data_IF_441652548874
#
_entry.id   IF_441652548874
#
_cell.length_a   1.000
_cell.length_b   1.000
_cell.length_c   1.000
_cell.angle_alpha   90.00
_cell.angle_beta   90.00
_cell.angle_gamma   90.00
#
_symmetry.space_group_name_H-M   'P 1'
#
loop_
_entity.id
_entity.type
_entity.pdbx_description
1 polymer ?
#
# COMPACT_ATOMS: atom_id res chain seq x y z
N UNK A 1 20.85 -36.26 -29.97
CA UNK A 1 21.42 -35.81 -28.26
C UNK A 1 21.80 -33.94 -28.58
N UNK A 2 21.14 -33.48 -28.97
CA UNK A 2 21.81 -32.11 -28.52
C UNK A 2 21.17 -31.34 -27.50
N UNK A 3 22.38 -31.26 -26.80
CA UNK A 3 23.11 -30.37 -26.09
C UNK A 3 22.45 -29.30 -25.57
N UNK A 4 21.28 -29.26 -25.02
CA UNK A 4 20.52 -27.83 -23.82
C UNK A 4 21.82 -27.69 -23.42
N UNK A 5 22.51 -26.30 -23.60
CA UNK A 5 22.88 -26.38 -22.37
C UNK A 5 22.38 -25.90 -21.13
N UNK A 6 22.88 -25.70 -19.90
CA UNK A 6 21.77 -25.62 -19.36
C UNK A 6 22.08 -24.14 -18.87
N UNK A 7 21.22 -22.76 -19.38
CA UNK A 7 21.37 -21.61 -18.91
C UNK A 7 21.86 -21.61 -17.09
N UNK A 8 22.53 -21.19 -17.12
CA UNK A 8 22.74 -21.12 -15.47
C UNK A 8 21.90 -19.79 -15.36
N UNK A 9 21.31 -20.27 -13.90
CA UNK A 9 20.02 -18.70 -13.42
C UNK A 9 20.98 -18.39 -12.44
N UNK A 10 21.43 -16.97 -12.48
CA UNK A 10 21.90 -16.45 -11.22
C UNK A 10 21.10 -15.40 -11.04
N UNK A 11 20.58 -15.44 -9.36
CA UNK A 11 19.75 -14.34 -8.22
C UNK A 11 20.14 -13.13 -8.62
N UNK A 12 19.27 -12.11 -9.24
CA UNK A 12 19.20 -11.22 -9.68
C UNK A 12 19.15 -10.26 -8.56
N UNK A 13 20.02 -8.77 -8.78
CA UNK A 13 19.74 -7.73 -7.49
C UNK A 13 18.88 -6.98 -7.79
N UNK A 14 19.10 -5.60 -7.30
CA UNK A 14 18.14 -4.49 -7.90
C UNK A 14 17.80 -3.90 -9.32
N UNK A 15 16.74 -4.70 -10.51
CA UNK A 15 16.48 -3.74 -11.87
C UNK A 15 15.64 -2.57 -12.01
N UNK A 16 16.10 -1.97 -11.17
CA UNK A 16 15.03 -0.34 -10.97
C UNK A 16 16.00 0.54 -12.18
N UNK A 17 17.44 0.44 -12.39
CA UNK A 17 18.46 1.51 -13.03
C UNK A 17 18.31 1.01 -14.77
N UNK A 18 17.78 -0.28 -15.23
CA UNK A 18 17.92 -0.68 -16.00
C UNK A 18 16.69 -0.53 -16.97
N UNK A 19 17.43 -0.14 -18.45
CA UNK A 19 16.17 0.61 -18.86
C UNK A 19 15.05 -0.20 -19.75
N UNK A 20 15.16 -1.64 -19.51
CA UNK A 20 14.48 -2.63 -20.08
C UNK A 20 13.46 -3.01 -18.48
N UNK A 21 13.61 -2.18 -17.26
CA UNK A 21 12.69 -2.40 -16.57
C UNK A 21 11.84 -1.61 -16.50
N UNK A 22 12.66 -0.30 -16.91
CA UNK A 22 11.20 0.82 -17.26
C UNK A 22 10.08 0.58 -18.34
N UNK A 23 11.06 -0.07 -19.46
CA UNK A 23 10.06 -0.84 -20.57
C UNK A 23 9.04 -1.69 -20.27
N UNK A 24 9.64 -2.42 -19.85
CA UNK A 24 8.51 -3.61 -18.45
C UNK A 24 7.32 -2.71 -18.47
N UNK A 25 7.73 -2.15 -17.34
CA UNK A 25 6.68 -1.53 -16.31
C UNK A 25 5.56 -0.72 -17.24
N UNK A 26 6.05 -0.04 -18.25
CA UNK A 26 5.46 0.78 -18.95
C UNK A 26 4.55 -0.30 -19.77
N UNK A 27 4.92 -1.05 -20.13
CA UNK A 27 4.06 -2.02 -20.82
C UNK A 27 3.12 -2.62 -19.92
N UNK A 28 3.48 -2.90 -18.40
CA UNK A 28 2.43 -3.90 -17.86
C UNK A 28 1.64 -2.45 -17.09
N UNK A 29 2.34 -1.49 -16.75
CA UNK A 29 0.76 -0.08 -16.52
C UNK A 29 -0.81 -0.18 -17.13
N UNK A 30 -0.66 -0.65 -18.49
CA UNK A 30 -1.71 -0.88 -19.14
C UNK A 30 -2.94 -2.02 -18.65
N UNK A 31 -2.42 -2.68 -17.93
CA UNK A 31 -3.19 -3.76 -16.58
C UNK A 31 -3.65 -2.80 -15.83
N UNK A 32 -3.78 -1.79 -15.19
CA UNK A 32 -3.93 -0.97 -14.01
C UNK A 32 -4.94 0.33 -15.33
N UNK A 33 -4.66 0.45 -16.50
CA UNK A 33 -5.28 1.87 -17.68
C UNK A 33 -6.35 1.92 -17.48
N UNK A 34 -7.37 3.06 -17.31
CA UNK A 34 -8.82 2.63 -17.30
C UNK A 34 -9.24 2.88 -18.73
N UNK A 35 -8.17 2.87 -19.79
CA UNK A 35 -8.96 2.64 -21.33
C UNK A 35 -8.59 0.81 -21.38
N UNK A 36 -8.07 0.24 -21.07
CA UNK A 36 -7.63 -1.05 -20.93
C UNK A 36 -6.90 -1.23 -22.08
N UNK A 37 -5.81 -1.26 -22.61
CA UNK A 37 -5.09 -1.21 -24.05
C UNK A 37 -4.57 -2.67 -23.52
N UNK A 38 -4.61 -3.11 -24.76
CA UNK A 38 -4.34 -5.09 -24.78
C UNK A 38 -2.59 -4.88 -24.43
N UNK A 39 -2.32 -5.68 -23.45
CA UNK A 39 -0.43 -5.66 -22.84
C UNK A 39 -0.32 -6.89 -23.99
N UNK A 40 0.79 -6.64 -24.44
CA UNK A 40 1.72 -7.08 -25.64
C UNK A 40 2.36 -8.63 -24.61
N UNK A 41 1.83 -8.99 -24.34
CA UNK A 41 2.60 -10.24 -23.59
C UNK A 41 3.77 -10.85 -24.18
N UNK A 42 3.97 -10.95 -25.53
CA UNK A 42 5.32 -11.20 -26.00
C UNK A 42 6.39 -10.23 -25.79
N UNK A 43 6.34 -9.26 -25.56
CA UNK A 43 7.14 -8.12 -25.34
C UNK A 43 7.41 -8.16 -24.26
N UNK A 44 6.45 -8.46 -23.05
CA UNK A 44 6.78 -8.85 -21.59
C UNK A 44 7.90 -9.80 -21.50
N UNK A 45 7.30 -10.74 -22.02
CA UNK A 45 8.10 -12.00 -22.27
C UNK A 45 9.34 -11.56 -22.47
N UNK A 46 9.60 -10.99 -23.55
CA UNK A 46 11.20 -10.69 -24.21
C UNK A 46 11.75 -9.56 -23.39
N UNK A 47 11.24 -8.88 -22.51
CA UNK A 47 11.92 -7.98 -21.10
C UNK A 47 12.51 -8.81 -20.09
N UNK A 48 11.60 -9.31 -19.78
CA UNK A 48 11.43 -10.13 -18.52
C UNK A 48 13.18 -11.06 -18.91
N UNK A 49 12.75 -11.52 -19.86
CA UNK A 49 14.23 -12.37 -20.42
C UNK A 49 15.28 -11.82 -20.62
N UNK A 50 15.53 -10.61 -20.91
CA UNK A 50 16.57 -9.15 -21.35
C UNK A 50 17.05 -8.89 -19.65
N UNK A 51 15.81 -8.70 -18.97
CA UNK A 51 16.40 -8.67 -17.62
C UNK A 51 17.00 -10.13 -16.43
N UNK A 52 16.68 -10.74 -17.07
CA UNK A 52 17.08 -11.98 -16.61
C UNK A 52 18.77 -12.02 -16.93
N UNK A 53 18.93 -11.89 -18.23
CA UNK A 53 20.41 -11.85 -18.86
C UNK A 53 21.16 -11.12 -18.32
N UNK A 54 20.85 -9.64 -17.81
CA UNK A 54 21.71 -8.67 -17.40
C UNK A 54 21.53 -8.42 -16.33
N UNK A 55 20.57 -8.44 -15.42
CA UNK A 55 20.33 -8.60 -14.04
C UNK A 55 20.60 -9.88 -13.26
N UNK A 56 20.36 -11.21 -13.66
CA UNK A 56 20.04 -12.26 -13.08
C UNK A 56 18.56 -12.08 -12.42
N UNK A 57 17.95 -12.83 -12.11
CA UNK A 57 16.51 -13.04 -11.75
C UNK A 57 16.11 -12.82 -10.62
N UNK A 58 15.48 -11.96 -10.74
CA UNK A 58 14.81 -11.37 -8.66
C UNK A 58 13.41 -11.52 -9.21
N UNK A 59 12.70 -11.49 -8.00
CA UNK A 59 10.85 -11.93 -7.85
C UNK A 59 10.34 -11.63 -8.35
N UNK A 60 10.48 -9.78 -8.96
CA UNK A 60 9.58 -8.95 -9.48
C UNK A 60 9.06 -9.84 -10.57
N UNK A 61 10.42 -8.99 -11.53
CA UNK A 61 10.49 -9.69 -12.88
C UNK A 61 10.26 -11.24 -13.62
N UNK A 62 10.48 -12.02 -12.36
CA UNK A 62 9.84 -13.57 -12.49
C UNK A 62 8.43 -13.54 -12.35
N UNK A 63 7.65 -12.74 -11.39
CA UNK A 63 6.41 -13.07 -11.24
C UNK A 63 5.79 -12.43 -12.72
N UNK A 64 6.43 -11.22 -12.91
CA UNK A 64 5.75 -10.74 -14.24
C UNK A 64 5.76 -11.67 -15.42
N UNK A 65 7.30 -12.54 -15.64
CA UNK A 65 7.57 -13.53 -16.28
C UNK A 65 6.36 -15.03 -16.30
N UNK A 66 6.46 -15.32 -14.83
CA UNK A 66 5.73 -16.60 -14.92
C UNK A 66 3.93 -16.40 -15.68
N UNK A 67 3.99 -15.25 -15.07
CA UNK A 67 1.94 -14.26 -15.29
C UNK A 67 2.10 -14.47 -17.53
N UNK A 68 3.43 -13.11 -17.97
CA UNK A 68 3.11 -13.74 -19.48
C UNK A 68 3.75 -15.23 -20.44
N UNK A 69 4.40 -16.14 -19.23
CA UNK A 69 4.28 -17.16 -19.99
C UNK A 69 3.03 -18.02 -19.56
N UNK A 70 2.22 -18.17 -18.88
CA UNK A 70 0.93 -18.46 -18.30
C UNK A 70 -0.27 -17.83 -19.83
N UNK A 71 0.01 -16.62 -20.10
CA UNK A 71 -0.92 -16.29 -20.92
C UNK A 71 -0.24 -16.69 -22.46
N UNK A 72 0.74 -16.42 -22.67
CA UNK A 72 1.75 -17.14 -23.85
C UNK A 72 1.12 -19.16 -24.17
N UNK A 73 1.39 -19.26 -23.40
CA UNK A 73 1.77 -20.89 -23.56
C UNK A 73 0.74 -21.78 -22.03
N UNK A 74 -0.10 -21.28 -21.82
CA UNK A 74 -0.57 -21.62 -20.71
C UNK A 74 -0.22 -22.42 -19.80
N UNK A 75 -0.94 -23.85 -19.01
CA UNK A 75 -0.18 -24.46 -18.35
C UNK A 75 1.25 -24.79 -18.13
N UNK A 76 2.02 -25.10 -19.61
CA UNK A 76 3.19 -25.15 -19.95
C UNK A 76 4.29 -24.00 -19.11
N UNK A 77 3.79 -22.58 -19.50
CA UNK A 77 4.40 -21.81 -19.29
C UNK A 77 3.95 -21.45 -17.70
N UNK A 78 2.87 -21.78 -17.42
CA UNK A 78 2.91 -21.72 -15.26
C UNK A 78 3.68 -22.70 -14.82
N UNK A 79 4.08 -23.68 -15.31
CA UNK A 79 5.02 -24.34 -14.78
C UNK A 79 6.34 -24.09 -14.62
N UNK A 80 6.35 -23.98 -15.92
CA UNK A 80 7.81 -23.34 -16.07
C UNK A 80 8.40 -21.53 -14.65
N UNK A 81 7.66 -20.68 -14.84
CA UNK A 81 7.56 -20.03 -13.80
C UNK A 81 7.53 -20.31 -12.40
N UNK A 82 6.64 -21.51 -12.35
CA UNK A 82 7.01 -22.18 -10.91
C UNK A 82 8.24 -22.52 -10.58
N UNK A 83 8.76 -23.62 -11.55
CA UNK A 83 9.93 -24.12 -11.37
C UNK A 83 11.02 -23.39 -10.55
N UNK A 84 11.03 -21.85 -11.14
CA UNK A 84 11.88 -20.95 -10.65
C UNK A 84 11.48 -20.17 -9.69
N UNK A 85 10.36 -19.89 -9.17
CA UNK A 85 9.82 -18.95 -7.99
C UNK A 85 10.35 -20.93 -6.95
N UNK A 86 9.94 -21.90 -7.12
CA UNK A 86 10.21 -22.91 -5.99
C UNK A 86 11.87 -22.94 -6.04
N UNK A 87 12.39 -22.62 -6.47
CA UNK A 87 14.13 -22.67 -6.45
C UNK A 87 14.61 -21.55 -5.75
N UNK A 88 14.28 -20.29 -6.21
CA UNK A 88 14.76 -19.29 -5.83
C UNK A 88 14.05 -18.74 -4.45
N UNK A 89 12.70 -19.23 -4.25
CA UNK A 89 12.11 -18.81 -2.62
C UNK A 89 12.94 -20.33 -1.61
N UNK A 90 13.11 -21.57 -2.20
CA UNK A 90 13.63 -22.35 -1.40
C UNK A 90 15.19 -22.45 -0.98
N UNK A 91 15.87 -21.88 -2.32
CA UNK A 91 17.35 -21.74 -2.09
C UNK A 91 17.95 -20.49 -1.76
N UNK A 92 17.10 -19.17 -2.48
CA UNK A 92 17.84 -17.83 -1.82
C UNK A 92 16.93 -16.91 -1.66
N UNK A 93 15.88 -17.57 -0.36
CA UNK A 93 15.39 -16.54 -0.18
C UNK A 93 16.11 -15.29 0.82
N UNK A 94 17.61 -15.69 1.43
CA UNK A 94 18.03 -14.48 1.93
C UNK A 94 18.40 -13.15 0.94
N UNK A 95 19.20 -13.91 -0.04
CA UNK A 95 19.11 -12.88 -0.93
C UNK A 95 18.47 -12.18 -1.96
N UNK A 96 17.01 -12.80 -2.39
CA UNK A 96 16.42 -12.46 -3.42
C UNK A 96 15.77 -11.18 -2.98
N UNK A 97 16.02 -10.09 -4.38
CA UNK A 97 15.55 -8.82 -4.20
C UNK A 97 13.78 -9.00 -4.89
N UNK A 98 13.04 -7.98 -4.40
CA UNK A 98 13.18 -6.95 -3.08
C UNK A 98 13.75 -7.49 -1.98
N UNK A 99 14.61 -6.62 -0.90
CA UNK A 99 15.08 -7.07 0.23
C UNK A 99 13.96 -6.89 1.37
N UNK A 100 12.72 -5.94 1.11
CA UNK A 100 12.08 -6.34 2.29
C UNK A 100 11.08 -7.44 2.03
N UNK A 101 11.02 -8.09 3.09
CA UNK A 101 9.81 -9.55 3.01
C UNK A 101 8.31 -8.80 2.88
N UNK A 102 8.08 -7.83 3.17
CA UNK A 102 6.67 -7.06 3.02
C UNK A 102 6.38 -7.02 1.75
N UNK A 103 7.38 -6.78 0.92
CA UNK A 103 7.53 -6.00 -0.68
C UNK A 103 6.79 -7.45 -1.02
N UNK A 104 7.88 -8.81 -1.04
CA UNK A 104 7.91 -10.15 -1.40
C UNK A 104 6.37 -10.55 -1.35
N UNK A 105 6.00 -10.36 -0.42
CA UNK A 105 4.78 -11.15 -0.02
C UNK A 105 3.83 -10.36 -1.28
N UNK A 106 3.23 -8.67 -1.15
CA UNK A 106 2.71 -8.32 -2.27
C UNK A 106 2.93 -8.84 -3.57
N UNK A 107 4.50 -8.89 -3.73
CA UNK A 107 4.43 -9.39 -5.28
C UNK A 107 4.28 -10.62 -5.33
N UNK A 108 4.36 -12.07 -4.14
CA UNK A 108 3.43 -12.79 -4.67
C UNK A 108 2.06 -13.14 -4.71
N UNK A 109 1.12 -12.38 -3.31
CA UNK A 109 -0.20 -12.18 -3.37
C UNK A 109 -0.46 -11.82 -4.95
N UNK A 110 0.34 -10.56 -5.56
CA UNK A 110 -0.43 -10.52 -6.76
C UNK A 110 -0.52 -11.43 -7.55
N UNK A 111 0.66 -11.97 -7.94
CA UNK A 111 1.07 -13.06 -8.64
C UNK A 111 0.11 -14.08 -8.56
N UNK A 112 -0.66 -14.48 -7.61
CA UNK A 112 -1.42 -15.87 -6.59
C UNK A 112 -2.52 -14.93 -7.66
N UNK A 113 -3.27 -13.91 -7.92
CA UNK A 113 -4.69 -13.26 -7.80
C UNK A 113 -4.69 -13.03 -8.99
N UNK A 114 -3.56 -12.64 -10.00
CA UNK A 114 -3.57 -12.55 -11.57
C UNK A 114 -3.91 -14.24 -12.23
N UNK A 115 -2.74 -14.85 -11.49
CA UNK A 115 -2.65 -16.50 -11.99
C UNK A 115 -4.31 -16.91 -11.78
N UNK A 116 -5.18 -16.70 -10.91
CA UNK A 116 -6.12 -17.11 -10.56
C UNK A 116 -6.82 -16.59 -11.16
N UNK A 117 -7.02 -15.29 -12.03
CA UNK A 117 -7.97 -14.59 -12.87
C UNK A 117 -7.98 -15.52 -14.37
N UNK A 118 -6.40 -15.99 -15.33
CA UNK A 118 -6.03 -16.17 -15.77
C UNK A 118 -6.87 -17.98 -15.89
N UNK A 119 -6.58 -18.32 -14.65
CA UNK A 119 -7.05 -19.94 -14.48
C UNK A 119 -8.46 -20.42 -15.03
N UNK A 120 -9.14 -19.10 -14.66
CA UNK A 120 -10.68 -19.07 -14.64
C UNK A 120 -10.96 -18.83 -16.47
N UNK A 121 -10.28 -18.74 -17.77
CA UNK A 121 -10.49 -18.36 -18.69
C UNK A 121 -9.73 -19.07 -19.60
N UNK A 122 -8.66 -20.13 -18.96
CA UNK A 122 -7.92 -21.26 -19.92
C UNK A 122 -9.09 -21.97 -20.23
N UNK A 123 -9.08 -22.38 -21.30
CA UNK A 123 -9.47 -23.57 -21.96
C UNK A 123 -8.44 -25.26 -21.84
N UNK A 124 -9.16 -25.82 -20.68
CA UNK A 124 -8.24 -27.17 -20.39
C UNK A 124 -9.21 -28.34 -20.81
N UNK A 125 -8.46 -28.85 -21.17
CA UNK A 125 -8.78 -30.05 -21.84
C UNK A 125 -8.29 -31.60 -21.37
N UNK A 126 -8.80 -32.92 -21.20
CA UNK A 126 -7.95 -33.77 -20.54
C UNK A 126 -6.94 -33.89 -20.88
N UNK A 127 -5.71 -33.72 -21.39
CA UNK A 127 -4.35 -34.16 -22.06
C UNK A 127 -3.71 -32.85 -21.00
N UNK A 128 -4.24 -32.37 -20.50
CA UNK A 128 -3.18 -31.20 -19.64
C UNK A 128 -3.53 -31.53 -18.22
N UNK A 129 -4.59 -32.86 -17.90
CA UNK A 129 -4.33 -33.16 -16.55
C UNK A 129 -3.15 -33.47 -15.77
N UNK A 130 -2.06 -33.75 -16.49
CA UNK A 130 -0.96 -33.85 -15.98
C UNK A 130 -0.07 -32.48 -15.59
N UNK A 131 -0.14 -31.89 -16.72
CA UNK A 131 0.12 -30.07 -16.23
C UNK A 131 -0.32 -29.53 -14.65
N UNK A 132 -1.60 -29.86 -14.98
CA UNK A 132 -2.26 -29.44 -13.63
C UNK A 132 -1.58 -30.10 -11.95
N UNK A 133 -1.55 -31.03 -12.32
CA UNK A 133 -1.06 -32.21 -11.10
C UNK A 133 0.01 -31.58 -10.62
N UNK A 134 1.08 -31.40 -12.02
CA UNK A 134 2.64 -30.60 -11.81
C UNK A 134 2.54 -29.40 -11.19
N UNK A 135 1.65 -28.32 -11.04
CA UNK A 135 1.36 -27.15 -11.07
C UNK A 135 1.22 -27.50 -9.63
N UNK A 136 -0.04 -28.51 -8.98
CA UNK A 136 -0.64 -28.33 -7.52
C UNK A 136 0.68 -28.60 -6.74
N UNK A 137 1.66 -29.34 -7.60
CA UNK A 137 2.79 -29.79 -6.63
C UNK A 137 3.97 -29.16 -6.62
N UNK A 138 4.09 -27.85 -7.77
CA UNK A 138 4.60 -26.91 -6.99
C UNK A 138 4.53 -25.80 -6.22
N UNK A 139 2.78 -25.67 -6.37
CA UNK A 139 2.23 -25.01 -5.26
C UNK A 139 2.57 -25.57 -3.67
N UNK A 140 2.03 -26.87 -4.00
CA UNK A 140 2.25 -27.09 -2.67
C UNK A 140 3.56 -27.52 -1.73
N UNK A 141 4.61 -27.41 -2.96
CA UNK A 141 6.21 -26.94 -2.42
C UNK A 141 6.67 -25.67 -2.15
N UNK A 142 6.14 -24.89 -2.68
CA UNK A 142 6.17 -23.31 -2.30
C UNK A 142 5.42 -22.96 -1.31
N UNK A 143 4.20 -23.62 -1.14
CA UNK A 143 3.46 -23.56 0.18
C UNK A 143 4.16 -23.99 1.44
N UNK A 144 4.64 -24.75 1.47
CA UNK A 144 5.94 -25.63 2.59
C UNK A 144 7.18 -24.72 3.03
N UNK A 145 7.41 -24.15 2.04
CA UNK A 145 9.06 -23.59 2.28
C UNK A 145 8.37 -22.43 2.80
N UNK A 146 7.15 -21.30 2.25
CA UNK A 146 6.75 -20.36 2.91
C UNK A 146 5.98 -20.92 3.97
N UNK A 147 5.34 -21.76 4.46
CA UNK A 147 5.22 -22.39 6.31
C UNK A 147 6.04 -22.20 6.95
N UNK A 148 7.30 -22.70 6.65
CA UNK A 148 8.63 -22.69 7.51
C UNK A 148 8.96 -21.68 7.54
N UNK A 149 8.66 -20.48 6.73
CA UNK A 149 9.32 -18.78 6.71
C UNK A 149 8.15 -18.18 7.81
N UNK A 150 6.95 -19.23 8.27
CA UNK A 150 5.95 -18.21 8.53
C UNK A 150 4.82 -17.13 7.92
N UNK A 151 5.19 -16.90 6.50
CA UNK A 151 4.61 -16.44 5.24
C UNK A 151 3.41 -16.99 4.70
N UNK A 152 3.31 -18.15 4.79
CA UNK A 152 2.45 -19.11 4.12
C UNK A 152 0.96 -18.68 3.91
N UNK A 153 0.49 -17.48 4.78
CA UNK A 153 -0.87 -16.89 4.28
C UNK A 153 -1.47 -15.35 4.42
N UNK A 154 0.33 -15.15 3.73
CA UNK A 154 0.38 -13.82 3.22
C UNK A 154 0.64 -13.62 1.37
N UNK A 155 1.49 -15.22 1.55
CA UNK A 155 1.58 -15.34 0.06
C UNK A 155 0.28 -15.49 -1.01
N UNK A 156 -0.85 -15.78 -0.31
CA UNK A 156 -2.45 -16.12 -1.00
C UNK A 156 -1.85 -17.34 -1.61
N UNK A 157 -0.73 -18.16 -2.21
CA UNK A 157 -0.50 -19.29 -3.16
C UNK A 157 -1.91 -20.13 -2.86
N UNK A 158 -2.06 -20.65 -1.41
CA UNK A 158 -2.97 -21.82 -1.05
C UNK A 158 -4.45 -21.48 -1.72
N UNK A 159 -5.23 -20.52 -2.16
CA UNK A 159 -6.01 -20.60 -2.71
C UNK A 159 -5.92 -20.75 -4.61
N UNK A 160 -4.57 -19.84 -4.73
CA UNK A 160 -4.26 -20.79 -6.25
C UNK A 160 -4.20 -22.09 -6.56
N UNK A 161 -3.59 -22.97 -5.64
CA UNK A 161 -3.17 -24.34 -5.69
C UNK A 161 -4.79 -25.15 -5.53
N UNK A 162 -5.48 -24.26 -4.70
CA UNK A 162 -7.03 -25.15 -4.42
C UNK A 162 -7.61 -24.73 -5.89
N UNK A 163 -7.65 -24.06 -6.84
CA UNK A 163 -8.17 -23.64 -7.73
C UNK A 163 -7.87 -24.60 -8.91
N UNK A 164 -6.35 -25.09 -8.83
CA UNK A 164 -6.24 -26.07 -9.56
C UNK A 164 -6.53 -27.16 -9.88
N UNK A 165 -6.11 -27.75 -8.59
CA UNK A 165 -6.97 -28.83 -7.98
C UNK A 165 -8.12 -29.03 -7.87
N UNK A 166 -8.87 -27.89 -8.01
CA UNK A 166 -10.52 -28.15 -8.39
C UNK A 166 -10.94 -28.00 -10.00
N UNK A 167 -9.94 -27.69 -10.87
CA UNK A 167 -9.98 -27.36 -12.35
C UNK A 167 -9.10 -29.18 -12.46
N UNK A 168 -8.66 -29.86 -11.70
CA UNK A 168 -7.88 -31.62 -12.12
C UNK A 168 -9.40 -32.12 -12.10
N UNK A 169 -9.72 -31.97 -10.77
CA UNK A 169 -10.99 -32.62 -9.88
C UNK A 169 -11.84 -32.85 -11.06
N UNK A 170 -12.11 -31.08 -11.28
CA UNK A 170 -13.82 -31.10 -12.10
C UNK A 170 -13.27 -32.21 -13.82
N UNK A 171 -12.12 -32.13 -14.26
CA UNK A 171 -11.71 -32.60 -15.57
C UNK A 171 -11.64 -34.01 -15.65
N UNK A 172 -11.30 -34.54 -14.39
CA UNK A 172 -11.15 -35.83 -13.95
C UNK A 172 -12.79 -36.44 -13.99
N UNK A 173 -13.77 -36.36 -13.71
CA UNK A 173 -15.28 -36.09 -13.37
C UNK A 173 -16.03 -36.13 -14.59
N UNK A 174 -15.33 -34.58 -15.30
CA UNK A 174 -16.14 -34.67 -16.89
C UNK A 174 -15.71 -35.47 -17.77
N UNK A 175 -15.09 -36.70 -17.69
CA UNK A 175 -15.05 -37.80 -18.93
C UNK A 175 -15.75 -38.96 -18.28
N UNK A 176 -16.84 -38.75 -17.09
CA UNK A 176 -17.74 -40.22 -16.92
C UNK A 176 -19.04 -39.86 -17.33
N UNK A 177 -19.44 -38.63 -17.77
CA UNK A 177 -20.79 -38.54 -18.88
C UNK A 177 -20.26 -38.39 -20.31
N UNK A 178 -20.59 -39.32 -20.73
CA UNK A 178 -21.03 -40.29 -21.76
C UNK A 178 -20.91 -39.16 -23.68
N UNK A 179 -19.82 -39.69 -24.32
CA UNK A 179 -19.83 -39.60 -25.18
C UNK A 179 -21.02 -39.43 -25.85
N UNK A 180 -21.83 -39.25 -27.25
CA UNK A 180 -22.27 -39.80 -28.04
C UNK A 180 -21.52 -40.40 -29.46
N UNK A 181 -21.47 -41.40 -29.68
CA UNK A 181 -20.72 -41.98 -30.94
C UNK A 181 -21.47 -41.59 -32.43
N UNK A 182 -20.37 -41.12 -33.14
CA UNK A 182 -20.21 -40.95 -34.72
C UNK A 182 -18.77 -40.88 -35.23
N UNK A 183 -17.79 -41.71 -35.00
CA UNK A 183 -16.96 -42.24 -36.43
C UNK A 183 -17.31 -41.45 -37.87
N UNK A 184 -16.15 -41.05 -38.48
CA UNK A 184 -14.66 -42.13 -38.62
C UNK A 184 -13.88 -41.04 -38.85
N UNK A 185 -12.45 -41.70 -37.79
CA UNK A 185 -11.61 -42.25 -38.31
C UNK A 185 -10.95 -42.24 -39.65
N UNK A 186 -9.79 -41.38 -39.76
CA UNK A 186 -8.50 -41.48 -40.30
C UNK A 186 -7.01 -41.78 -39.33
N UNK A 187 -6.42 -42.80 -39.20
CA UNK A 187 -5.72 -43.61 -38.13
C UNK A 187 -4.40 -42.64 -39.44
N UNK A 188 -3.58 -42.04 -38.48
CA UNK A 188 -2.18 -41.96 -39.06
C UNK A 188 -1.18 -41.68 -37.07
N UNK A 189 -0.62 -42.71 -37.03
CA UNK A 189 0.37 -42.76 -35.51
C UNK A 189 1.41 -41.61 -36.40
N UNK A 190 1.72 -40.82 -36.02
CA UNK A 190 3.38 -40.01 -35.79
C UNK A 190 3.68 -39.61 -34.33
N UNK A 191 4.37 -39.96 -33.75
CA UNK A 191 5.57 -39.94 -32.84
C UNK A 191 5.68 -38.51 -33.15
N UNK A 192 6.20 -37.88 -31.56
CA UNK A 192 7.30 -36.75 -31.29
C UNK A 192 8.52 -36.57 -32.89
N UNK A 193 8.58 -35.37 -33.06
CA UNK A 193 9.94 -34.82 -33.02
C UNK A 193 10.00 -33.53 -33.36
N UNK A 194 11.02 -32.67 -33.11
CA UNK A 194 11.68 -31.67 -33.54
C UNK A 194 11.26 -30.77 -35.08
N UNK A 195 11.07 -29.45 -34.21
CA UNK A 195 11.65 -28.32 -35.34
C UNK A 195 12.41 -28.75 -36.20
N UNK A 196 12.31 -28.82 -37.36
CA UNK A 196 13.99 -28.98 -38.74
C UNK A 196 13.07 -27.59 -39.56
N UNK A 197 13.94 -26.63 -39.94
CA UNK A 197 14.11 -25.77 -40.64
C UNK A 197 14.55 -26.29 -42.63
N UNK A 198 13.83 -26.65 -43.48
CA UNK A 198 14.02 -26.88 -44.73
C UNK A 198 13.82 -25.60 -45.13
N UNK A 199 15.53 -25.47 -46.09
CA UNK A 199 15.69 -24.89 -47.37
C UNK A 199 14.68 -25.23 -48.66
N UNK A 200 14.06 -24.21 -49.17
CA UNK A 200 13.06 -24.97 -50.18
C UNK A 200 13.84 -24.09 -51.41
N UNK A 201 14.48 -24.62 -52.33
CA UNK A 201 15.26 -24.24 -53.59
C UNK A 201 14.15 -23.49 -54.57
N UNK A 202 14.24 -22.19 -55.11
CA UNK A 202 14.11 -22.23 -56.23
C UNK A 202 14.48 -22.79 -57.42
N UNK A 203 13.40 -23.15 -58.62
CA UNK A 203 14.15 -22.91 -59.99
C UNK A 203 13.12 -22.02 -60.81
N UNK A 204 14.09 -20.96 -61.01
CA UNK A 204 13.73 -20.00 -62.45
C UNK A 204 14.46 -21.32 -63.14
N UNK A 205 14.09 -20.79 -64.57
CA UNK A 205 12.64 -20.44 -65.40
C UNK A 205 12.63 -21.03 -66.72
N UNK A 206 11.41 -20.77 -67.22
CA UNK A 206 10.88 -20.80 -68.59
C UNK A 206 10.14 -19.91 -68.93
N UNK A 207 10.87 -18.93 -70.20
CA UNK A 207 9.94 -18.11 -70.71
C UNK A 207 9.21 -18.54 -71.54
N UNK A 208 7.96 -18.15 -71.78
CA UNK A 208 7.19 -17.80 -73.20
C UNK A 208 5.83 -16.83 -73.34
N UNK A 209 6.28 -15.89 -74.11
CA UNK A 209 5.14 -14.79 -73.91
C UNK A 209 3.36 -14.97 -74.50
N UNK A 210 2.50 -14.42 -74.10
CA UNK A 210 1.58 -14.66 -75.52
C UNK A 210 0.43 -13.67 -74.34
N UNK A 211 0.10 -12.36 -74.12
CA UNK A 211 -0.82 -11.41 -74.65
C UNK A 211 -1.90 -10.80 -73.47
N UNK A 212 -2.16 -10.05 -73.19
CA UNK A 212 -3.25 -9.13 -72.67
C UNK A 212 -4.82 -9.21 -72.56
N UNK A 213 -5.47 -9.40 -72.08
CA UNK A 213 -6.76 -8.76 -71.73
C UNK A 213 -6.90 -8.56 -70.75
N UNK A 214 -7.13 -6.89 -70.41
CA UNK A 214 -7.31 -6.10 -69.17
C UNK A 214 -9.16 -6.77 -68.85
N UNK A 215 -8.91 -6.98 -67.28
CA UNK A 215 -9.90 -6.87 -66.98
C UNK A 215 -10.31 -5.70 -65.79
N UNK A 216 -11.63 -4.70 -65.63
CA UNK A 216 -11.64 -3.52 -65.18
C UNK A 216 -11.83 -4.25 -63.15
N UNK A 217 -10.79 -3.53 -62.82
CA UNK A 217 -10.53 -3.29 -61.02
C UNK A 217 -11.63 -2.30 -60.98
N UNK A 218 -12.52 -3.45 -59.84
CA UNK A 218 -13.72 -2.95 -58.95
C UNK A 218 -12.84 -2.54 -57.93
N UNK A 219 -13.04 -1.15 -57.51
CA UNK A 219 -12.63 -0.84 -56.56
C UNK A 219 -13.29 -0.71 -55.58
N UNK A 220 -13.09 -1.57 -54.29
CA UNK A 220 -13.67 -1.22 -52.96
C UNK A 220 -13.71 -0.42 -52.09
N UNK A 221 -14.70 0.60 -52.48
CA UNK A 221 -15.15 1.77 -52.03
C UNK A 221 -15.26 1.56 -50.22
N UNK A 222 -15.41 0.29 -49.74
CA UNK A 222 -15.55 0.63 -48.50
C UNK A 222 -13.96 0.26 -47.27
N UNK A 223 -13.19 0.48 -48.18
CA UNK A 223 -11.57 0.52 -47.57
C UNK A 223 -10.97 1.67 -47.24
N UNK A 224 -11.78 2.88 -48.19
CA UNK A 224 -11.59 4.17 -47.64
C UNK A 224 -12.37 4.56 -46.69
N UNK A 225 -13.64 4.10 -46.87
CA UNK A 225 -14.90 3.98 -45.75
C UNK A 225 -13.81 3.51 -44.20
N UNK A 226 -13.37 2.73 -44.38
CA UNK A 226 -12.92 1.87 -43.00
C UNK A 226 -11.75 2.87 -42.62
N UNK A 227 -10.59 2.65 -43.69
CA UNK A 227 -9.55 4.06 -43.45
C UNK A 227 -10.00 5.23 -42.46
N UNK A 228 -11.19 5.59 -43.09
CA UNK A 228 -11.50 7.31 -42.75
C UNK A 228 -12.38 6.98 -40.94
N UNK A 229 -12.55 5.72 -40.52
CA UNK A 229 -12.97 5.18 -39.58
C UNK A 229 -11.65 4.88 -38.65
N UNK A 230 -11.06 4.30 -38.93
CA UNK A 230 -9.53 3.87 -38.53
C UNK A 230 -9.03 5.38 -38.01
N UNK A 231 -8.96 6.30 -38.95
CA UNK A 231 -8.15 7.89 -38.44
C UNK A 231 -8.83 8.43 -37.86
N UNK A 232 -9.99 8.67 -37.75
CA UNK A 232 -10.92 9.14 -36.47
C UNK A 232 -10.88 8.71 -34.97
N UNK A 233 -11.03 7.49 -35.18
CA UNK A 233 -10.84 6.38 -33.59
C UNK A 233 -9.21 7.03 -33.22
N UNK A 234 -8.32 6.70 -34.16
CA UNK A 234 -6.49 7.08 -33.45
C UNK A 234 -6.78 8.43 -33.25
N UNK A 235 -7.38 9.55 -34.20
CA UNK A 235 -7.63 10.69 -33.64
C UNK A 235 -7.95 10.73 -31.77
N UNK A 236 -9.60 10.70 -32.25
CA UNK A 236 -9.87 10.23 -30.80
C UNK A 236 -9.36 9.69 -29.27
N UNK A 237 -8.61 8.80 -29.42
CA UNK A 237 -8.00 7.80 -28.85
C UNK A 237 -6.84 8.82 -28.11
N UNK A 238 -5.80 9.32 -29.53
CA UNK A 238 -4.64 10.13 -29.12
C UNK A 238 -5.53 11.53 -28.38
N UNK A 239 -6.42 11.93 -28.83
CA UNK A 239 -6.96 13.57 -27.90
C UNK A 239 -7.06 12.86 -26.58
N UNK A 240 -8.11 11.57 -26.31
CA UNK A 240 -8.59 11.08 -25.21
C UNK A 240 -6.98 10.87 -23.85
N UNK A 241 -6.11 10.42 -24.50
CA UNK A 241 -4.94 10.41 -24.11
C UNK A 241 -3.79 11.33 -24.09
N UNK A 242 -3.80 12.15 -24.89
CA UNK A 242 -3.41 13.53 -24.22
C UNK A 242 -4.17 14.32 -23.77
N UNK A 243 -5.11 14.55 -23.41
CA UNK A 243 -6.35 14.69 -21.99
C UNK A 243 -6.31 13.92 -21.18
N UNK A 244 -5.70 12.58 -20.88
CA UNK A 244 -5.88 12.18 -20.02
C UNK A 244 -4.42 12.17 -18.77
N UNK A 245 -3.37 11.96 -19.88
CA UNK A 245 -2.01 12.33 -19.64
C UNK A 245 -1.81 13.90 -18.91
N UNK A 246 -2.13 15.02 -19.37
CA UNK A 246 -2.36 16.31 -19.04
C UNK A 246 -3.17 16.56 -17.62
N UNK A 247 -4.40 15.46 -17.92
CA UNK A 247 -5.09 15.34 -16.24
C UNK A 247 -4.80 14.57 -15.18
N UNK A 248 -3.71 14.28 -15.24
CA UNK A 248 -3.41 13.47 -13.88
C UNK A 248 -2.32 14.25 -13.43
N UNK A 249 -3.48 14.47 -12.02
CA UNK A 249 -2.98 15.25 -10.64
C UNK A 249 -1.20 14.96 -10.38
N UNK A 250 -0.27 16.00 -10.32
CA UNK A 250 0.98 15.52 -9.55
C UNK A 250 0.95 15.51 -8.41
N UNK A 251 1.41 13.81 -8.58
CA UNK A 251 1.26 13.12 -6.53
C UNK A 251 1.77 14.64 -5.71
N UNK A 252 2.92 15.08 -5.70
CA UNK A 252 3.05 16.45 -4.91
C UNK A 252 1.66 17.35 -4.85
N UNK A 253 1.29 16.98 -5.51
CA UNK A 253 -0.03 18.37 -5.76
C UNK A 253 -1.13 17.84 -4.83
N UNK A 254 -1.21 16.03 -5.17
CA UNK A 254 -2.25 15.24 -4.70
C UNK A 254 -2.04 15.14 -2.99
N UNK A 255 -0.34 15.18 -2.92
CA UNK A 255 0.00 15.11 -1.20
C UNK A 255 0.16 16.10 -0.67
N UNK A 256 0.34 17.63 -1.24
CA UNK A 256 -0.17 18.85 -0.93
C UNK A 256 -1.34 19.14 -0.49
N UNK A 257 -3.09 18.62 -1.06
CA UNK A 257 -4.12 18.56 -0.92
C UNK A 257 -4.95 17.72 -0.40
N UNK A 258 -3.92 16.14 0.36
CA UNK A 258 -4.02 15.48 1.13
C UNK A 258 -3.85 16.22 2.30
N UNK A 259 -2.72 16.60 2.95
CA UNK A 259 -2.03 17.55 4.16
C UNK A 259 -3.04 18.60 4.47
N UNK A 260 -3.96 19.55 3.52
CA UNK A 260 -4.70 20.07 3.76
C UNK A 260 -6.40 20.20 3.74
N UNK A 261 -6.47 18.17 3.39
CA UNK A 261 -8.20 17.65 3.81
C UNK A 261 -8.45 17.37 5.40
N UNK A 262 -9.29 18.05 5.72
CA UNK A 262 -10.28 17.58 6.65
C UNK A 262 -9.91 16.19 7.29
N UNK A 263 -9.77 16.01 8.33
CA UNK A 263 -9.16 14.78 8.92
C UNK A 263 -10.57 14.02 8.94
N UNK A 264 -10.39 12.31 8.14
CA UNK A 264 -11.14 11.71 7.92
C UNK A 264 -12.42 11.27 8.97
N UNK A 265 -13.20 11.59 9.11
CA UNK A 265 -14.73 11.13 10.23
C UNK A 265 -15.13 10.16 10.11
N UNK A 266 -15.18 9.17 11.06
CA UNK A 266 -15.75 8.13 10.97
C UNK A 266 -17.03 8.60 10.85
N UNK A 267 -18.25 7.12 10.26
CA UNK A 267 -19.52 6.80 9.60
C UNK A 267 -20.27 7.75 11.19
N UNK A 268 -21.27 7.88 10.87
CA UNK A 268 -22.09 8.23 11.44
C UNK A 268 -23.05 7.17 12.19
N UNK A 269 -23.21 7.31 13.11
CA UNK A 269 -24.43 5.98 13.84
C UNK A 269 -25.56 5.33 12.68
N UNK A 270 -26.16 6.14 11.92
CA UNK A 270 -27.32 6.03 10.98
C UNK A 270 -26.38 5.32 9.55
N UNK A 271 -25.05 5.78 9.33
CA UNK A 271 -24.81 5.27 7.84
C UNK A 271 -23.71 4.04 8.56
N UNK A 272 -23.47 3.77 9.94
CA UNK A 272 -23.20 2.19 10.22
C UNK A 272 -24.53 1.53 10.28
N UNK A 273 -25.35 1.53 10.09
CA UNK A 273 -26.41 0.86 10.70
C UNK A 273 -26.83 0.31 9.03
N UNK A 274 -26.81 1.30 8.10
CA UNK A 274 -27.16 0.93 7.05
C UNK A 274 -26.39 0.17 5.99
N UNK A 275 -24.79 0.46 6.68
CA UNK A 275 -24.00 -0.24 5.62
C UNK A 275 -23.41 -1.93 6.55
N UNK A 276 -24.14 -1.97 8.01
CA UNK A 276 -24.27 -3.55 8.02
C UNK A 276 -25.44 -4.25 7.71
N UNK A 277 -26.54 -3.31 6.97
CA UNK A 277 -27.21 -3.80 6.61
C UNK A 277 -26.91 -4.64 4.74
N UNK A 278 -26.00 -3.68 4.01
CA UNK A 278 -25.61 -3.89 2.96
C UNK A 278 -24.67 -5.02 2.75
N UNK A 279 -24.48 -6.69 3.80
CA UNK A 279 -23.43 -7.67 3.48
C UNK A 279 -23.48 -7.89 2.06
N UNK A 280 -21.89 -8.14 1.24
CA UNK A 280 -20.65 -8.55 2.86
C UNK A 280 -19.78 -7.40 2.85
N UNK A 281 -19.45 -7.53 4.12
CA UNK A 281 -18.49 -6.28 4.54
C UNK A 281 -17.16 -6.83 4.04
N UNK A 282 -16.17 -5.83 4.15
CA UNK A 282 -14.54 -6.17 3.68
C UNK A 282 -13.79 -7.49 5.28
N UNK A 283 -13.34 -8.30 5.28
CA UNK A 283 -12.72 -8.92 6.16
C UNK A 283 -11.24 -7.86 6.49
N UNK A 284 -10.90 -6.90 6.11
CA UNK A 284 -9.70 -6.57 6.37
C UNK A 284 -10.27 -5.37 7.12
N UNK A 285 -11.13 -4.90 7.28
CA UNK A 285 -12.21 -3.53 7.47
C UNK A 285 -11.52 -3.92 9.08
N UNK A 286 -11.59 -5.10 9.72
CA UNK A 286 -11.28 -4.96 11.58
C UNK A 286 -9.72 -4.54 11.50
N UNK A 287 -8.79 -5.49 10.48
CA UNK A 287 -7.05 -5.29 11.33
C UNK A 287 -7.28 -3.95 10.40
N UNK A 288 -7.64 -2.80 9.64
CA UNK A 288 -7.44 -1.76 9.19
C UNK A 288 -8.31 -1.01 10.25
N UNK A 289 -8.77 -1.43 11.42
CA UNK A 289 -9.04 -0.19 12.25
C UNK A 289 -8.71 -0.53 13.54
N UNK A 290 -8.10 -1.95 13.17
CA UNK A 290 -6.82 -2.16 14.94
C UNK A 290 -5.32 -1.45 14.68
N UNK A 291 -4.82 -1.07 13.32
CA UNK A 291 -3.87 -0.67 12.76
C UNK A 291 -4.22 0.70 12.76
N UNK A 292 -5.19 1.62 12.85
CA UNK A 292 -5.84 2.83 12.70
C UNK A 292 -5.42 3.49 14.21
N UNK A 293 -6.76 2.32 14.88
CA UNK A 293 -6.22 2.75 16.59
C UNK A 293 -4.54 2.43 16.95
N UNK A 294 -4.05 1.86 16.85
CA UNK A 294 -2.42 1.69 17.23
C UNK A 294 -1.64 3.32 16.57
N UNK A 295 -2.21 3.40 15.54
CA UNK A 295 -1.49 4.51 14.97
C UNK A 295 -1.80 6.05 15.79
N UNK A 296 -3.39 5.83 16.39
CA UNK A 296 -3.69 6.94 16.94
C UNK A 296 -3.62 6.72 18.45
N UNK A 297 -2.97 5.84 18.77
CA UNK A 297 -2.65 5.99 20.29
C UNK A 297 -0.50 6.13 20.11
N UNK A 298 -0.34 6.09 19.32
CA UNK A 298 1.26 6.51 19.09
C UNK A 298 1.08 8.06 18.61
N UNK A 299 0.02 8.75 18.74
CA UNK A 299 0.09 10.20 18.45
C UNK A 299 0.60 11.23 19.44
N UNK A 300 1.55 11.66 19.63
CA UNK A 300 1.83 12.41 20.79
C UNK A 300 0.92 13.97 21.25
N UNK A 301 0.48 14.28 22.85
CA UNK A 301 -0.43 15.06 23.08
C UNK A 301 -0.07 16.30 22.45
N UNK A 302 1.08 16.85 21.70
CA UNK A 302 1.52 17.92 21.01
C UNK A 302 1.19 18.06 19.80
N UNK A 303 0.22 16.32 19.26
CA UNK A 303 0.61 16.43 17.54
C UNK A 303 -0.36 17.59 16.80
N UNK A 304 -1.77 18.37 17.38
CA UNK A 304 -2.42 18.94 16.64
C UNK A 304 -1.23 20.24 16.42
N UNK A 305 -0.71 20.59 17.45
CA UNK A 305 0.49 21.51 17.74
C UNK A 305 1.30 21.29 16.18
N UNK A 306 2.24 20.41 16.39
CA UNK A 306 3.13 20.16 15.09
C UNK A 306 2.67 20.12 14.34
N UNK A 307 1.66 19.46 13.85
CA UNK A 307 0.94 18.96 12.58
C UNK A 307 1.09 20.41 12.12
N UNK A 308 -0.11 21.52 12.97
CA UNK A 308 -0.47 22.87 12.43
C UNK A 308 0.81 23.68 12.46
N UNK A 309 2.36 23.85 12.83
CA UNK A 309 3.23 24.19 12.33
C UNK A 309 3.80 23.13 11.11
N UNK A 310 3.90 22.41 10.83
CA UNK A 310 4.19 21.67 9.68
C UNK A 310 3.52 22.05 8.64
N UNK A 311 2.06 22.40 8.70
CA UNK A 311 1.40 23.28 7.60
C UNK A 311 2.04 24.88 7.31
N UNK A 312 2.33 25.28 8.31
CA UNK A 312 2.83 26.72 8.22
C UNK A 312 4.49 26.64 7.75
N UNK A 313 5.46 25.27 7.99
CA UNK A 313 6.28 25.44 6.96
C UNK A 313 6.85 25.22 6.11
N UNK A 314 5.33 24.34 5.60
CA UNK A 314 5.09 23.73 3.99
C UNK A 314 4.71 25.02 3.57
N UNK A 315 3.47 25.62 3.93
CA UNK A 315 3.07 27.40 3.18
C UNK A 315 4.00 28.22 3.34
N UNK A 316 5.05 28.29 3.77
CA UNK A 316 6.00 29.41 4.05
C UNK A 316 7.27 29.04 3.21
N UNK A 317 7.42 27.65 2.76
CA UNK A 317 8.22 27.09 1.43
C UNK A 317 7.38 27.56 -0.24
N UNK A 318 6.58 27.30 -0.08
CA UNK A 318 5.56 26.91 -1.17
C UNK A 318 5.46 28.83 -0.99
N UNK A 319 5.11 29.41 -0.44
CA UNK A 319 4.83 31.08 -0.85
C UNK A 319 5.06 31.59 0.20
N UNK A 320 6.76 32.50 0.10
CA UNK A 320 7.20 32.58 0.88
C UNK A 320 6.87 34.28 1.02
N UNK A 321 6.21 35.13 0.15
CA UNK A 321 6.04 36.52 0.55
C UNK A 321 4.75 36.04 1.02
N UNK A 322 3.99 35.63 0.76
CA UNK A 322 2.14 35.61 0.78
C UNK A 322 2.08 34.76 2.40
N UNK A 323 2.55 33.63 2.83
CA UNK A 323 2.55 33.14 3.93
C UNK A 323 3.21 33.56 5.30
N UNK A 324 4.29 34.92 5.34
CA UNK A 324 4.55 35.50 5.92
C UNK A 324 3.27 35.91 7.17
N UNK A 325 2.33 36.60 6.74
CA UNK A 325 1.75 36.84 7.38
C UNK A 325 0.65 36.48 8.34
N UNK A 326 0.50 34.77 7.65
CA UNK A 326 -0.48 33.52 8.27
C UNK A 326 0.37 33.17 9.30
N UNK A 327 1.88 32.86 8.88
CA UNK A 327 3.18 32.01 9.91
C UNK A 327 2.84 33.20 10.65
N UNK A 328 3.26 34.53 10.71
CA UNK A 328 3.29 35.23 12.01
C UNK A 328 1.98 35.48 12.92
N UNK A 329 0.85 35.58 12.54
CA UNK A 329 -0.39 34.98 12.99
C UNK A 329 -0.93 34.46 14.25
N UNK A 330 -0.42 33.06 13.05
CA UNK A 330 -0.40 31.83 13.61
C UNK A 330 0.70 31.64 14.98
N UNK A 331 1.73 32.08 14.96
CA UNK A 331 2.88 32.10 15.53
C UNK A 331 2.78 32.69 16.77
N UNK A 332 1.61 34.31 16.90
CA UNK A 332 1.44 35.13 18.14
C UNK A 332 -0.09 34.20 18.74
N UNK A 333 -0.54 33.67 17.76
CA UNK A 333 -1.93 32.94 18.71
C UNK A 333 -1.46 32.32 19.48
N UNK A 334 -0.43 31.36 19.20
CA UNK A 334 -0.15 29.86 19.75
C UNK A 334 0.55 30.81 21.26
N UNK A 335 1.52 31.40 20.72
CA UNK A 335 1.88 32.33 21.97
C UNK A 335 1.24 32.76 23.03
N UNK A 336 -0.24 33.22 22.63
CA UNK A 336 -1.00 34.14 23.45
C UNK A 336 -1.42 32.50 23.83
N UNK A 337 -1.72 31.28 23.48
CA UNK A 337 -2.66 30.77 23.77
C UNK A 337 -1.63 29.81 24.74
N UNK A 338 -0.09 29.54 25.28
CA UNK A 338 0.40 28.95 25.89
C UNK A 338 0.17 29.57 27.63
N UNK A 339 0.23 28.68 28.47
CA UNK A 339 0.11 29.03 29.82
C UNK A 339 1.48 29.92 30.02
N UNK A 340 1.04 31.24 30.75
CA UNK A 340 2.40 31.66 31.07
C UNK A 340 3.03 31.29 32.12
N UNK A 341 4.69 31.41 32.23
CA UNK A 341 5.24 30.87 32.75
C UNK A 341 5.04 31.42 34.46
N UNK A 342 4.52 31.84 34.40
CA UNK A 342 4.33 32.65 35.99
C UNK A 342 3.17 31.72 36.75
N UNK A 343 2.34 30.95 35.69
CA UNK A 343 1.40 30.45 36.34
C UNK A 343 1.77 28.69 36.36
N UNK A 344 2.79 28.41 36.13
CA UNK A 344 3.85 27.62 36.14
C UNK A 344 3.72 27.44 38.08
N UNK A 345 4.64 28.67 38.34
CA UNK A 345 4.84 28.38 39.54
C UNK A 345 3.81 28.21 40.82
N UNK A 346 2.68 28.45 40.93
CA UNK A 346 1.77 28.01 42.02
C UNK A 346 1.89 27.38 43.06
N UNK A 347 2.14 25.97 42.12
CA UNK A 347 2.23 25.33 43.15
C UNK A 347 3.53 24.76 43.89
N UNK A 348 4.90 25.31 43.21
CA UNK A 348 5.71 25.15 43.35
C UNK A 348 6.17 26.68 44.81
N UNK A 349 5.51 27.24 44.54
CA UNK A 349 5.58 28.23 45.61
C UNK A 349 4.65 28.15 46.80
N UNK A 350 3.76 27.32 46.65
CA UNK A 350 2.60 26.80 47.92
C UNK A 350 4.01 25.89 48.78
N UNK A 351 4.42 24.91 48.27
CA UNK A 351 5.03 23.98 48.64
C UNK A 351 6.55 24.47 49.12
N UNK A 352 7.04 25.51 48.43
CA UNK A 352 8.03 26.18 48.95
C UNK A 352 7.94 26.90 50.62
N UNK A 353 6.89 27.25 50.47
CA UNK A 353 6.04 28.16 52.18
C UNK A 353 6.16 27.16 52.60
N UNK A 354 5.08 25.96 52.85
CA UNK A 354 5.17 24.73 53.37
C UNK A 354 6.40 24.10 54.35
N UNK A 355 7.69 24.23 52.81
CA UNK A 355 9.14 24.01 53.42
C UNK A 355 9.60 24.63 54.31
N UNK A 356 9.40 25.88 54.15
CA UNK A 356 10.19 26.84 55.09
C UNK A 356 9.10 27.28 56.36
N UNK A 357 7.87 26.83 56.56
CA UNK A 357 6.73 26.64 57.28
C UNK A 357 7.36 25.02 58.29
N UNK A 358 7.58 23.66 58.04
CA UNK A 358 8.53 22.92 58.25
C UNK A 358 9.43 22.93 58.90
N UNK A 359 10.60 23.75 58.26
CA UNK A 359 11.82 24.28 58.79
C UNK A 359 11.57 25.37 59.86
N UNK A 360 11.08 26.32 60.08
CA UNK A 360 10.64 27.31 60.86
C UNK A 360 10.17 26.18 62.44
N UNK A 361 9.33 25.40 61.89
CA UNK A 361 8.46 24.37 63.37
C UNK A 361 9.46 23.49 63.96
N UNK A 362 10.53 23.14 63.23
CA UNK A 362 11.19 22.26 63.73
C UNK A 362 12.53 22.77 64.61
N UNK A 363 13.08 24.17 64.15
CA UNK A 363 13.72 25.46 64.37
C UNK A 363 13.19 25.54 65.90
N UNK A 364 12.07 25.43 66.41
CA UNK A 364 11.21 25.98 67.37
C UNK A 364 11.42 24.58 68.85
N UNK A 365 11.47 23.56 68.12
CA UNK A 365 11.70 21.94 68.85
C UNK A 365 13.07 22.21 70.15
N UNK A 366 14.15 22.47 68.55
CA UNK A 366 15.50 23.03 68.92
C UNK A 366 16.03 24.20 70.06
N UNK A 367 14.92 24.79 69.97
CA UNK A 367 15.59 26.41 70.78
C UNK A 367 14.27 26.52 71.42
N UNK A 368 14.66 26.58 72.87
CA UNK A 368 14.34 26.68 74.27
C UNK A 368 13.66 28.15 74.35
N UNK A 369 12.08 28.44 74.10
CA UNK A 369 11.60 29.49 74.68
C UNK A 369 11.23 30.26 73.63
N UNK A 370 11.66 29.62 72.23
CA UNK A 370 10.76 30.64 71.03
C UNK A 370 9.22 29.86 70.59
N UNK A 371 8.27 30.11 70.24
CA UNK A 371 6.99 30.26 70.19
C UNK A 371 7.13 30.39 68.87
N UNK A 372 5.49 29.92 68.13
CA UNK A 372 4.79 30.62 66.86
C UNK A 372 3.63 30.49 67.34
N UNK A 373 2.97 31.81 66.80
CA UNK A 373 1.57 32.15 67.76
C UNK A 373 0.96 30.95 66.38
N UNK A 374 -0.27 30.92 67.28
CA UNK A 374 -1.58 30.49 66.21
C UNK A 374 -1.99 31.43 65.12
N UNK A 375 -2.18 32.87 65.40
CA UNK A 375 -2.11 33.95 63.90
C UNK A 375 -0.95 34.23 63.26
N UNK A 376 0.34 33.54 63.45
CA UNK A 376 1.41 33.62 62.80
C UNK A 376 1.51 32.03 61.88
N UNK A 377 0.86 30.92 62.68
CA UNK A 377 0.79 29.60 61.94
C UNK A 377 -0.78 30.08 60.80
N UNK A 378 -1.42 30.56 60.72
CA UNK A 378 -2.81 30.89 60.03
C UNK A 378 -2.25 31.52 58.78
N UNK A 379 -1.83 32.75 59.34
CA UNK A 379 -1.03 33.52 57.89
C UNK A 379 -0.12 32.91 57.37
N UNK A 380 0.75 31.91 57.69
CA UNK A 380 2.03 30.91 56.48
C UNK A 380 0.89 30.29 55.77
N UNK A 381 -0.13 29.19 56.76
CA UNK A 381 -0.97 28.29 55.78
C UNK A 381 -1.63 29.17 54.77
N UNK A 382 -2.46 30.04 54.97
CA UNK A 382 -3.20 31.44 54.04
C UNK A 382 -2.48 31.47 53.16
N UNK A 383 -1.15 32.05 52.88
CA UNK A 383 -0.14 32.38 52.26
C UNK A 383 0.17 31.23 51.22
N UNK A 384 0.38 29.71 51.68
CA UNK A 384 0.32 28.62 50.95
C UNK A 384 -0.79 28.45 49.72
N UNK A 385 -1.65 28.54 51.19
CA UNK A 385 -3.26 28.66 50.09
C UNK A 385 -3.57 29.48 49.26
N UNK A 386 -3.22 30.31 48.88
CA UNK A 386 -3.35 31.69 48.22
C UNK A 386 -2.22 30.99 47.50
N UNK A 387 -1.48 30.55 46.93
CA UNK A 387 -0.38 30.29 46.01
C UNK A 387 -0.63 28.75 44.88
N UNK A 388 -1.46 27.80 46.26
CA UNK A 388 -2.27 27.08 45.44
C UNK A 388 -3.12 27.41 44.53
N UNK A 389 -3.91 28.29 44.78
CA UNK A 389 -4.96 28.66 44.52
C UNK A 389 -4.79 29.55 43.46
N UNK A 390 -3.73 30.54 43.03
CA UNK A 390 -3.09 30.86 42.12
C UNK A 390 -3.55 30.02 40.65
N UNK A 391 -3.06 29.24 41.08
CA UNK A 391 -2.84 27.78 39.27
C UNK A 391 -2.89 26.42 40.23
N UNK A 392 -4.47 26.14 40.06
CA UNK A 392 -4.89 25.07 40.43
C UNK A 392 -4.82 24.18 39.33
N UNK A 393 -3.76 22.85 39.48
CA UNK A 393 -3.38 21.56 38.95
C UNK A 393 -4.39 21.12 37.79
N UNK A 394 -4.18 20.63 37.16
CA UNK A 394 -5.23 20.21 35.88
C UNK A 394 -5.59 18.70 36.66
N UNK A 395 -5.67 18.12 37.15
CA UNK A 395 -5.50 16.92 38.09
C UNK A 395 -6.42 17.34 39.41
N UNK A 396 -6.61 18.54 39.82
CA UNK A 396 -7.81 18.69 41.14
C UNK A 396 -9.33 19.49 40.32
N UNK A 397 -8.55 19.95 39.43
CA UNK A 397 -9.80 20.56 38.19
C UNK A 397 -10.47 19.14 37.69
N UNK A 398 -9.70 18.06 37.08
CA UNK A 398 -10.62 16.66 36.57
C UNK A 398 -11.43 16.24 37.75
N UNK A 399 -10.29 15.97 39.39
CA UNK A 399 -10.83 15.13 40.40
C UNK A 399 -12.74 16.35 40.35
N UNK A 400 -12.72 17.78 40.68
CA UNK A 400 -13.75 18.27 40.51
C UNK A 400 -15.01 17.77 39.71
N UNK A 401 -14.50 17.57 38.52
CA UNK A 401 -15.65 17.30 37.37
C UNK A 401 -15.74 15.63 37.32
N UNK A 402 -15.21 15.14 38.23
CA UNK A 402 -15.48 13.57 38.52
C UNK A 402 -16.35 13.38 39.75
N UNK A 403 -16.69 14.32 40.53
CA UNK A 403 -17.13 14.66 41.47
C UNK A 403 -19.16 14.79 41.03
N UNK A 404 -19.10 14.77 39.64
CA UNK A 404 -20.83 14.99 39.05
C UNK A 404 -21.17 14.40 39.10
N UNK A 405 -22.11 13.83 39.53
CA UNK A 405 -22.99 12.38 39.65
C UNK A 405 -23.10 11.30 38.43
N UNK A 406 -23.14 10.26 38.09
CA UNK A 406 -23.09 9.29 37.05
C UNK A 406 -24.43 9.44 36.63
N UNK A 407 -24.58 10.10 35.24
CA UNK A 407 -25.62 10.09 33.96
C UNK A 407 -26.38 11.71 33.97
N UNK A 408 -25.91 12.61 34.78
CA UNK A 408 -26.15 13.88 34.85
C UNK A 408 -24.84 14.99 33.48
N UNK A 409 -25.01 16.06 32.98
CA UNK A 409 -24.88 16.36 32.33
C UNK A 409 -23.50 17.58 33.29
N UNK A 410 -22.24 17.23 32.34
CA UNK A 410 -21.08 17.76 33.15
C UNK A 410 -21.64 19.19 33.33
N UNK A 411 -20.90 20.43 34.54
CA UNK A 411 -21.46 21.61 34.02
C UNK A 411 -20.34 22.41 33.09
N UNK A 412 -21.32 22.83 31.92
CA UNK A 412 -20.29 23.34 30.91
C UNK A 412 -19.12 24.37 30.93
N UNK A 413 -19.56 25.51 32.45
CA UNK A 413 -18.03 25.98 32.71
C UNK A 413 -17.49 25.32 33.30
N UNK A 414 -17.43 24.40 34.18
CA UNK A 414 -15.92 23.88 34.74
C UNK A 414 -15.56 22.79 33.43
N UNK A 415 -16.25 22.64 32.93
CA UNK A 415 -15.92 21.65 31.45
C UNK A 415 -14.80 22.47 30.38
N UNK A 416 -15.37 23.68 30.30
CA UNK A 416 -14.72 24.46 29.15
C UNK A 416 -13.51 25.28 30.16
N UNK A 417 -13.70 25.64 31.14
CA UNK A 417 -11.82 26.01 31.33
C UNK A 417 -11.46 25.28 31.75
N UNK A 418 -11.32 23.46 32.10
CA UNK A 418 -10.53 23.09 32.12
C UNK A 418 -10.40 22.71 30.53
N UNK A 419 -10.88 22.79 29.81
CA UNK A 419 -10.39 22.18 28.21
C UNK A 419 -9.41 23.15 27.42
N UNK A 420 -9.99 24.58 27.73
CA UNK A 420 -9.14 25.70 28.02
C UNK A 420 -8.01 25.46 29.01
N UNK A 421 -7.24 25.01 29.91
CA UNK A 421 -6.45 25.07 30.74
C UNK A 421 -5.47 23.97 30.12
N UNK A 422 -6.38 22.76 30.43
CA UNK A 422 -5.60 21.56 29.43
C UNK A 422 -4.73 21.86 27.77
N UNK A 423 -5.70 22.91 27.31
CA UNK A 423 -5.01 23.28 25.85
C UNK A 423 -3.51 24.24 25.91
N UNK A 424 -3.86 25.10 27.23
CA UNK A 424 -2.46 26.02 27.39
C UNK A 424 -1.62 25.25 28.08
N UNK A 425 -1.67 24.25 29.28
CA UNK A 425 -0.78 23.37 29.39
C UNK A 425 -0.39 22.85 28.07
N UNK A 426 -0.48 21.90 26.77
CA UNK A 426 -0.08 21.34 26.06
C UNK A 426 0.35 22.30 25.52
N UNK A 427 0.05 23.26 24.83
CA UNK A 427 1.09 24.40 23.93
C UNK A 427 1.96 24.88 24.44
N UNK A 428 2.01 24.63 25.98
CA UNK A 428 3.05 25.34 26.70
C UNK A 428 4.05 24.34 26.68
N UNK A 429 3.78 22.97 26.98
CA UNK A 429 4.85 21.84 26.34
C UNK A 429 5.37 21.09 24.58
N UNK A 430 4.36 22.12 24.09
CA UNK A 430 4.80 21.89 22.46
C UNK A 430 6.45 23.17 22.25
N UNK A 431 5.98 24.38 23.15
CA UNK A 431 7.31 25.59 23.41
C UNK A 431 8.49 24.97 23.85
N UNK A 432 8.20 24.25 25.10
CA UNK A 432 9.66 23.87 25.79
C UNK A 432 10.26 22.83 24.80
N UNK A 433 9.54 22.13 24.56
CA UNK A 433 9.72 20.75 23.41
C UNK A 433 10.61 21.37 22.21
N UNK A 434 10.29 22.70 21.62
CA UNK A 434 10.64 22.93 20.14
C UNK A 434 12.36 23.99 20.76
N UNK A 435 12.08 24.40 22.10
CA UNK A 435 12.94 24.92 22.55
C UNK A 435 14.06 24.47 23.03
N UNK A 436 14.15 22.84 23.69
CA UNK A 436 14.95 22.11 23.68
C UNK A 436 15.93 21.32 22.52
N UNK A 437 14.65 21.19 21.28
CA UNK A 437 14.55 20.76 19.98
C UNK A 437 16.03 22.02 19.34
N UNK A 438 16.20 23.07 19.54
CA UNK A 438 16.99 24.22 18.67
C UNK A 438 18.11 24.36 19.28
N UNK A 439 18.56 23.55 20.70
CA UNK A 439 19.68 23.78 21.40
C UNK A 439 20.46 22.18 20.70
#
# INVERSE_FOLDING_TARGET
>A
MNNITPRKIKTGGDPRTLPDYAALRDELSKLTHPARPDVNWQYVEKRCLSLFEQNGVELHTLSWYTLARTQLAGLPGLNEGLVILEALISHQWGTLWPQPVHARMEILSSLSQRLQQRMRSLPLQYSDLSQLYLAEQRLTALGEVLQRLELKHLSQLDTLRTQVHNSAVRLENSDGATAPASSPVEENIALNEAVKWVYVAQPEPRANVGVQTAIPVQVNRWTFFVAGMCTMLVLSASALWGWQYFHRPDPLQAQLAASLSPLPAPLSPEQLKTLRQRSPLPQTALAQTQQQLALLDKLPPDWSITYSRKLTEQAEMLWPEQAKPLVKHWQQQRNAAALPAEQLNGWHQGMATLETLSNRLNGLDEQKGKYMTVSELKSVVFAAMQSFNKSVPAEEQLRRLSQSPAGDALPEANKTQFELHFKQLVTRYAQIKKEASAQ
#
